data_IF_101001883905
#
_entry.id   IF_101001883905
#
_cell.length_a   1.000
_cell.length_b   1.000
_cell.length_c   1.000
_cell.angle_alpha   90.00
_cell.angle_beta   90.00
_cell.angle_gamma   90.00
#
_symmetry.space_group_name_H-M   'P 1'
#
loop_
_entity.id
_entity.type
_entity.pdbx_description
1 polymer ?
#
# COMPACT_ATOMS: atom_id res chain seq x y z
N UNK A 1 9.63 5.69 -11.37
CA UNK A 1 8.89 6.60 -11.29
C UNK A 1 9.67 7.35 -10.55
N UNK A 2 10.39 8.50 -11.16
CA UNK A 2 11.46 9.00 -10.42
C UNK A 2 10.81 10.46 -9.49
N UNK A 3 11.77 10.87 -8.75
CA UNK A 3 11.76 12.33 -7.85
C UNK A 3 10.26 12.90 -8.28
N UNK A 4 10.94 13.44 -9.08
CA UNK A 4 9.59 14.68 -9.80
C UNK A 4 8.13 13.84 -10.06
N UNK A 5 8.40 12.49 -10.30
CA UNK A 5 6.91 12.07 -10.82
C UNK A 5 5.90 12.02 -9.76
N UNK A 6 6.97 11.34 -8.45
CA UNK A 6 6.27 11.21 -7.36
C UNK A 6 5.57 13.09 -6.78
N UNK A 7 6.65 13.76 -7.13
CA UNK A 7 6.22 15.35 -6.49
C UNK A 7 4.87 15.42 -7.33
N UNK A 8 4.44 15.52 -8.66
CA UNK A 8 3.33 15.28 -9.03
C UNK A 8 2.42 14.82 -8.92
N UNK A 9 2.52 13.42 -8.07
CA UNK A 9 1.91 12.64 -8.12
C UNK A 9 0.73 12.83 -6.85
N UNK A 10 1.97 13.27 -5.75
CA UNK A 10 1.39 13.78 -4.24
C UNK A 10 0.58 15.06 -4.63
N UNK A 11 0.95 15.94 -5.55
CA UNK A 11 0.30 17.31 -5.76
C UNK A 11 -0.55 17.09 -5.94
N UNK A 12 -1.22 15.57 -6.65
CA UNK A 12 -3.08 15.33 -6.82
C UNK A 12 -3.71 15.65 -5.53
N UNK A 13 -3.14 15.51 -4.63
CA UNK A 13 -4.09 14.85 -3.36
C UNK A 13 -4.38 13.85 -3.37
N UNK A 14 -5.29 13.05 -1.81
CA UNK A 14 -5.59 12.11 -1.46
C UNK A 14 -6.89 12.29 -2.24
N UNK A 15 -7.08 11.15 -2.51
CA UNK A 15 -8.56 10.36 -3.16
C UNK A 15 -8.77 8.80 -3.35
N UNK A 16 -10.21 8.48 -4.08
CA UNK A 16 -10.42 7.45 -4.31
C UNK A 16 -9.55 6.26 -4.93
N UNK A 17 -7.93 6.98 -5.62
CA UNK A 17 -6.93 6.26 -6.22
C UNK A 17 -5.92 6.35 -5.72
N UNK A 18 -5.59 7.16 -4.57
CA UNK A 18 -4.37 7.49 -3.84
C UNK A 18 -4.31 7.65 -2.71
N UNK A 19 -3.89 6.92 -1.87
CA UNK A 19 -3.78 7.09 -0.55
C UNK A 19 -2.05 7.34 -0.16
N UNK A 20 -2.21 8.51 0.99
CA UNK A 20 -0.83 8.76 1.84
C UNK A 20 -0.88 8.03 3.25
N UNK A 21 0.12 7.67 3.87
CA UNK A 21 0.32 6.98 4.63
C UNK A 21 2.41 7.19 5.14
N UNK A 22 2.50 7.91 6.12
CA UNK A 22 4.07 8.09 6.44
C UNK A 22 4.30 6.88 6.89
N UNK A 23 3.82 5.84 6.84
CA UNK A 23 4.42 4.50 7.30
C UNK A 23 3.26 3.56 7.94
N UNK A 24 3.84 2.17 7.34
CA UNK A 24 2.39 1.26 7.53
C UNK A 24 1.94 1.00 8.49
N UNK A 25 0.57 1.15 8.19
CA UNK A 25 -0.63 1.16 9.80
C UNK A 25 -0.75 -0.20 10.20
N UNK A 26 -1.30 -0.47 10.96
CA UNK A 26 -1.75 -1.50 11.20
C UNK A 26 -2.05 -2.91 10.39
N UNK A 27 -2.00 -4.17 10.11
CA UNK A 27 -2.42 -4.86 8.96
C UNK A 27 -3.51 -4.80 8.75
N UNK A 28 -4.60 -4.96 9.55
CA UNK A 28 -5.74 -4.60 9.32
C UNK A 28 -6.27 -3.68 8.61
N UNK A 29 -5.74 -2.50 8.81
CA UNK A 29 -6.06 -1.07 7.76
C UNK A 29 -5.56 -1.35 6.63
N UNK A 30 -3.95 -1.48 6.82
CA UNK A 30 -3.47 -1.69 4.89
C UNK A 30 -4.43 -2.80 4.52
N UNK A 31 -4.33 -3.83 5.06
CA UNK A 31 -5.27 -4.73 3.81
C UNK A 31 -6.28 -4.07 3.34
N UNK A 32 -7.42 -3.09 4.49
CA UNK A 32 -8.84 -2.54 3.87
C UNK A 32 -8.58 -1.35 2.39
N UNK A 33 -7.73 -0.92 2.82
CA UNK A 33 -7.07 0.15 1.90
C UNK A 33 -6.60 -0.24 0.69
N UNK A 34 -6.02 -1.67 0.73
CA UNK A 34 -5.51 -2.35 -0.20
C UNK A 34 -6.71 -3.10 -1.08
N UNK A 35 -7.66 -3.58 -0.45
CA UNK A 35 -8.67 -4.45 -0.64
C UNK A 35 -9.71 -3.64 -1.20
N UNK A 36 -9.72 -2.14 -0.91
CA UNK A 36 -11.10 -1.24 -1.20
C UNK A 36 -10.08 -0.54 -3.04
N UNK A 37 -9.14 -0.31 -3.15
CA UNK A 37 -8.63 -0.45 -4.47
C UNK A 37 -8.72 -1.57 -5.29
N UNK A 38 -8.24 -2.87 -4.75
CA UNK A 38 -8.34 -4.10 -5.60
C UNK A 38 -9.65 -4.16 -6.32
N UNK A 39 -10.67 -3.86 -5.75
CA UNK A 39 -12.13 -4.25 -5.73
C UNK A 39 -13.08 -3.13 -6.29
N UNK A 40 -12.20 -1.65 -6.83
CA UNK A 40 -12.99 -0.95 -6.80
C UNK A 40 -11.87 -0.40 -8.71
N UNK A 41 -11.52 0.41 -8.78
CA UNK A 41 -10.51 0.56 -10.17
C UNK A 41 -9.23 0.82 -10.04
N UNK A 42 -8.29 0.45 -9.21
CA UNK A 42 -7.14 0.05 -8.36
C UNK A 42 -6.61 1.50 -7.94
N UNK A 43 -5.64 2.10 -7.72
CA UNK A 43 -4.75 2.74 -6.76
C UNK A 43 -3.78 2.24 -6.44
N UNK A 44 -3.07 4.03 -5.86
CA UNK A 44 -1.42 3.64 -5.00
C UNK A 44 -1.62 4.44 -3.96
N UNK A 45 -0.82 3.74 -2.68
CA UNK A 45 -0.55 4.17 -1.68
C UNK A 45 0.77 4.30 -1.51
N UNK A 46 1.25 5.31 -1.04
CA UNK A 46 2.49 6.24 -0.87
C UNK A 46 2.95 5.77 0.25
N UNK A 47 3.79 5.17 0.99
CA UNK A 47 4.53 5.12 2.38
C UNK A 47 5.52 5.95 1.64
N UNK A 48 5.62 6.87 3.04
CA UNK A 48 7.27 7.65 3.17
C UNK A 48 5.52 9.35 3.07
N UNK A 49 4.78 9.60 3.15
CA UNK A 49 4.11 10.70 2.62
C UNK A 49 3.51 10.99 3.61
N UNK A 50 3.22 12.32 4.43
CA UNK A 50 2.32 12.88 5.37
C UNK A 50 0.66 13.29 4.72
N UNK A 51 -0.16 13.06 5.86
CA UNK A 51 -1.47 13.39 5.67
C UNK A 51 -1.27 14.24 4.80
N UNK A 52 -0.61 15.71 5.26
CA UNK A 52 -0.91 16.90 4.47
C UNK A 52 0.17 17.58 3.05
N UNK A 53 0.47 15.75 2.27
CA UNK A 53 1.00 15.83 1.68
C UNK A 53 2.67 16.10 1.42
N UNK A 54 3.54 16.20 2.71
CA UNK A 54 4.98 16.21 2.70
C UNK A 54 5.50 15.01 2.49
N UNK A 55 6.51 14.48 1.74
CA UNK A 55 7.30 13.50 1.33
C UNK A 55 8.18 13.59 2.76
N UNK A 56 8.23 12.49 3.17
CA UNK A 56 9.24 12.85 4.91
C UNK A 56 9.84 11.37 4.12
N UNK A 57 9.83 10.69 4.01
CA UNK A 57 10.43 9.30 3.43
C UNK A 57 10.66 8.37 4.68
N UNK A 58 10.32 6.76 4.17
CA UNK A 58 10.77 6.23 5.42
C UNK A 58 12.17 5.50 5.52
N UNK A 59 12.72 5.21 6.63
CA UNK A 59 14.45 5.30 6.92
C UNK A 59 14.57 3.66 6.69
N UNK A 60 13.77 2.64 6.57
CA UNK A 60 14.00 1.61 6.67
C UNK A 60 12.93 0.39 5.75
N UNK A 61 12.89 0.93 4.56
CA UNK A 61 12.33 0.69 3.30
C UNK A 61 11.79 -1.13 3.61
N UNK A 62 12.74 -1.75 3.84
CA UNK A 62 12.55 -3.94 4.00
C UNK A 62 11.79 -3.88 5.06
N UNK A 63 11.96 -3.25 6.34
CA UNK A 63 10.90 -3.38 7.33
C UNK A 63 9.41 -2.90 7.24
N UNK A 64 9.30 -1.65 6.50
CA UNK A 64 8.10 -1.44 5.72
C UNK A 64 7.58 -2.33 4.56
N UNK A 65 8.17 -2.73 3.94
CA UNK A 65 8.37 -3.65 2.75
C UNK A 65 7.33 -5.25 3.23
N UNK A 66 8.40 -5.83 4.43
CA UNK A 66 8.26 -6.93 4.84
C UNK A 66 6.73 -7.13 5.81
N UNK A 67 6.65 -5.55 6.64
CA UNK A 67 5.53 -5.67 7.22
C UNK A 67 3.99 -5.36 6.46
N UNK A 68 3.86 -4.63 5.24
CA UNK A 68 3.37 -4.61 4.18
C UNK A 68 2.39 -6.30 3.62
N UNK A 69 4.19 -6.61 3.42
CA UNK A 69 3.15 -8.30 2.72
C UNK A 69 3.21 -8.96 3.93
N UNK A 70 3.70 -9.18 5.20
CA UNK A 70 2.88 -9.82 5.98
C UNK A 70 1.59 -9.57 6.29
N UNK A 71 1.16 -8.07 5.88
CA UNK A 71 -0.08 -8.15 6.47
C UNK A 71 -1.10 -8.26 5.03
N UNK A 72 -0.96 -8.14 3.93
CA UNK A 72 -1.52 -8.47 2.86
C UNK A 72 -1.83 -10.65 2.62
N UNK A 73 -0.66 -10.62 2.98
CA UNK A 73 -1.07 -12.36 3.58
C UNK A 73 -1.80 -12.79 3.92
N UNK A 74 -1.72 -12.12 5.08
CA UNK A 74 -2.51 -12.42 6.49
C UNK A 74 -4.16 -12.03 6.30
N UNK A 75 -4.73 -10.61 6.03
CA UNK A 75 -5.27 -10.63 5.94
C UNK A 75 -6.43 -10.02 4.38
N UNK A 76 -5.93 -11.06 3.91
CA UNK A 76 -6.89 -10.44 2.29
C UNK A 76 -6.94 -12.17 1.77
N UNK A 77 -8.25 -12.06 1.41
CA UNK A 77 -8.77 -13.52 0.60
C UNK A 77 -9.64 -13.13 -0.31
N UNK A 78 -9.62 -13.18 -2.21
CA UNK A 78 -8.34 -13.42 -2.13
C UNK A 78 -7.09 -13.14 -2.55
N UNK A 79 -5.75 -12.99 -2.73
CA UNK A 79 -4.88 -12.33 -2.26
C UNK A 79 -4.83 -11.41 -3.31
N UNK A 80 -4.12 -10.90 -2.96
CA UNK A 80 -4.44 -9.28 -3.57
C UNK A 80 -2.83 -9.03 -4.26
N UNK A 81 -2.50 -9.02 -5.39
CA UNK A 81 -0.77 -8.67 -5.86
C UNK A 81 -1.39 -7.61 -5.73
N UNK A 82 0.30 -7.10 -5.27
CA UNK A 82 0.68 -5.16 -5.41
C UNK A 82 2.12 -5.58 -6.04
N UNK A 83 2.46 -4.50 -6.84
CA UNK A 83 3.62 -4.26 -7.44
C UNK A 83 3.93 -2.74 -6.42
N UNK A 84 5.46 -3.32 -6.08
CA UNK A 84 6.24 -2.12 -5.43
C UNK A 84 7.51 -1.58 -6.22
N UNK A 85 7.07 -0.29 -5.71
CA UNK A 85 8.38 0.79 -6.50
C UNK A 85 8.92 1.50 -5.46
N UNK A 86 10.38 1.91 -5.85
CA UNK A 86 11.03 2.59 -4.32
C UNK A 86 11.42 3.80 -5.34
N UNK A 87 11.46 4.91 -4.30
CA UNK A 87 11.77 6.26 -5.01
C UNK A 87 12.77 7.02 -4.04
N UNK A 88 13.64 6.97 -4.42
CA UNK A 88 14.97 7.75 -3.27
C UNK A 88 14.37 8.96 -3.29
N UNK A 89 14.61 9.80 -1.94
CA UNK A 89 14.38 11.10 -1.51
C UNK A 89 15.34 12.09 -1.02
N UNK A 90 16.37 10.75 -0.41
CA UNK A 90 17.50 11.45 -0.12
C UNK A 90 18.41 10.07 0.34
N UNK A 91 19.94 10.28 0.54
CA UNK A 91 20.86 9.10 0.88
C UNK A 91 20.13 8.10 1.96
N UNK A 92 19.34 8.18 2.17
CA UNK A 92 18.61 7.54 3.76
C UNK A 92 17.43 7.20 3.52
N UNK A 93 16.63 7.93 2.88
CA UNK A 93 14.83 7.62 3.10
C UNK A 93 14.49 6.74 1.62
N UNK A 94 13.74 6.29 1.60
CA UNK A 94 12.53 6.24 0.07
C UNK A 94 11.19 6.73 0.52
N UNK A 95 10.33 6.41 -0.34
CA UNK A 95 9.09 6.45 -0.86
C UNK A 95 8.91 5.04 -1.24
N UNK A 96 8.00 4.31 -0.47
CA UNK A 96 7.60 3.08 -1.54
C UNK A 96 6.32 3.53 -1.99
N UNK A 97 6.02 3.24 -3.42
CA UNK A 97 5.15 3.33 -4.14
C UNK A 97 4.09 2.13 -3.87
N UNK A 98 3.05 1.79 -3.55
CA UNK A 98 2.67 0.64 -3.94
C UNK A 98 1.20 0.82 -4.90
N UNK A 99 1.48 0.11 -5.97
CA UNK A 99 0.52 0.10 -7.01
C UNK A 99 -0.25 -1.52 -7.06
N UNK A 100 -2.06 -1.10 -6.90
CA UNK A 100 -2.71 -1.58 -6.50
C UNK A 100 -3.43 -1.47 -7.69
N UNK A 101 -3.81 -2.94 -8.59
CA UNK A 101 -4.80 -2.92 -9.69
C UNK A 101 -5.95 -3.22 -9.18
N UNK A 102 -7.12 -2.92 -10.52
CA UNK A 102 -8.54 -3.61 -10.39
C UNK A 102 -7.66 -4.89 -10.24
N UNK A 103 -8.92 -6.20 -9.47
CA UNK A 103 -8.67 -7.35 -9.51
C UNK A 103 -10.20 -7.97 -10.29
N UNK A 104 -9.33 -9.25 -11.17
CA UNK A 104 -10.14 -9.63 -11.82
C UNK A 104 -10.90 -11.08 -10.75
N UNK A 105 -10.26 -10.98 -9.69
CA UNK A 105 -10.67 -12.12 -8.41
C UNK A 105 -11.52 -11.45 -7.51
N UNK A 106 -12.18 -9.97 -7.98
CA UNK A 106 -13.07 -9.52 -6.71
C UNK A 106 -14.42 -10.29 -6.46
N UNK A 107 -14.96 -10.34 -5.66
CA UNK A 107 -14.41 -9.15 -3.92
C UNK A 107 -13.65 -10.10 -3.39
N UNK A 108 -12.66 -8.93 -3.08
CA UNK A 108 -11.63 -9.34 -2.00
C UNK A 108 -12.28 -9.21 -0.56
N UNK A 109 -12.09 -10.06 0.57
CA UNK A 109 -12.33 -9.41 1.54
C UNK A 109 -11.64 -9.62 2.75
N UNK A 110 -11.60 -8.86 3.79
CA UNK A 110 -10.45 -8.94 5.34
C UNK A 110 -10.88 -10.38 5.84
N UNK A 111 -9.57 -10.79 6.06
CA UNK A 111 -9.56 -12.38 6.77
C UNK A 111 -9.04 -12.08 8.03
N UNK A 112 -9.11 -12.76 8.95
CA UNK A 112 -8.55 -13.03 10.27
C UNK A 112 -7.90 -13.84 10.89
N UNK A 113 -6.35 -13.85 10.33
CA UNK A 113 -5.72 -14.36 10.59
C UNK A 113 -5.87 -15.65 12.08
N UNK A 114 -5.76 -16.66 11.77
CA UNK A 114 -6.54 -17.81 13.11
C UNK A 114 -7.62 -18.38 13.04
N UNK A 115 -8.73 -17.83 12.27
CA UNK A 115 -9.88 -18.66 12.15
C UNK A 115 -9.46 -19.71 11.00
N UNK A 116 -10.10 -20.84 11.45
CA UNK A 116 -9.83 -22.34 10.53
C UNK A 116 -11.26 -22.41 9.53
N UNK A 117 -11.50 -21.97 8.86
CA UNK A 117 -12.56 -22.13 7.82
C UNK A 117 -11.54 -21.81 6.53
N UNK A 118 -11.73 -23.56 5.95
CA UNK A 118 -11.18 -24.02 4.95
C UNK A 118 -10.03 -24.45 4.76
N UNK A 119 -9.19 -25.26 5.00
CA UNK A 119 -8.27 -25.72 4.04
C UNK A 119 -9.36 -27.78 3.75
N UNK A 120 -8.79 -27.32 2.63
CA UNK A 120 -9.44 -28.98 2.05
C UNK A 120 -8.54 -30.27 2.93
#
# INVERSE_FOLDING_TARGET
>A
MTHRELERLVALGEGQHLEFKRRVPRPHRLAKEVIAFANTRGGHLLLGVDDDGSIVGVRDADEELYSLQEALDNHCSPAVPVRLEHVEISRRRDVIVVWVRSSDQKPHYLVRPGHPSMRP
#
